data_IF_118116213265
#
_entry.id   IF_118116213265
#
_cell.length_a   1.000
_cell.length_b   1.000
_cell.length_c   1.000
_cell.angle_alpha   90.00
_cell.angle_beta   90.00
_cell.angle_gamma   90.00
#
_symmetry.space_group_name_H-M   'P 1'
#
loop_
_entity.id
_entity.type
_entity.pdbx_description
1 polymer ?
#
# COMPACT_ATOMS: atom_id res chain seq x y z
N UNK A 1 3.66 -3.03 -7.71
CA UNK A 1 4.28 -3.17 -8.46
C UNK A 1 4.21 -1.76 -9.04
N UNK A 2 5.01 -0.90 -10.25
CA UNK A 2 5.29 0.75 -10.05
C UNK A 2 4.42 1.20 -10.60
N UNK A 3 3.26 0.48 -10.85
CA UNK A 3 2.05 0.79 -12.31
C UNK A 3 0.76 1.01 -11.89
N UNK A 4 -0.02 1.73 -11.49
CA UNK A 4 -1.81 1.59 -11.35
C UNK A 4 -2.51 2.28 -12.60
N UNK A 5 -3.54 2.03 -13.13
CA UNK A 5 -3.83 2.58 -13.89
C UNK A 5 -5.72 2.82 -13.33
N UNK A 6 -6.14 3.60 -13.28
CA UNK A 6 -8.01 4.31 -12.69
C UNK A 6 -8.17 5.30 -13.65
N UNK A 7 -9.56 5.06 -14.51
CA UNK A 7 -10.23 5.44 -15.22
C UNK A 7 -10.06 6.22 -16.46
N UNK A 8 -8.27 5.41 -17.25
CA UNK A 8 -7.35 5.67 -18.13
C UNK A 8 -6.32 6.35 -17.45
N UNK A 9 -6.09 7.22 -16.28
CA UNK A 9 -5.10 7.93 -16.04
C UNK A 9 -4.09 6.69 -15.67
N UNK A 10 -2.76 6.60 -15.64
CA UNK A 10 -1.70 6.09 -15.11
C UNK A 10 -0.96 6.75 -13.94
N UNK A 11 -1.13 6.05 -13.22
CA UNK A 11 0.12 6.43 -11.91
C UNK A 11 1.44 5.19 -12.18
N UNK A 12 2.34 5.68 -11.84
CA UNK A 12 3.72 4.71 -12.12
C UNK A 12 4.80 5.57 -11.45
N UNK A 13 5.43 4.62 -10.66
CA UNK A 13 6.94 5.64 -9.89
C UNK A 13 8.16 5.79 -11.57
N UNK A 14 8.49 6.60 -11.62
CA UNK A 14 9.42 6.96 -12.57
C UNK A 14 11.24 6.45 -11.65
N UNK A 15 11.79 5.61 -12.88
CA UNK A 15 12.52 4.99 -12.36
C UNK A 15 13.95 6.09 -11.82
N UNK A 16 14.42 7.02 -12.54
CA UNK A 16 15.54 7.65 -13.00
C UNK A 16 15.26 8.34 -11.56
N UNK A 17 14.50 9.32 -10.88
CA UNK A 17 13.93 10.19 -10.26
C UNK A 17 13.36 9.14 -8.91
N UNK A 18 12.65 8.03 -9.25
CA UNK A 18 11.99 7.48 -7.71
C UNK A 18 10.63 8.14 -7.53
N UNK A 19 10.06 9.38 -7.71
CA UNK A 19 8.82 9.74 -7.91
C UNK A 19 7.77 9.21 -8.58
N UNK A 20 6.83 9.26 -7.82
CA UNK A 20 5.17 8.87 -7.86
C UNK A 20 5.26 10.22 -9.10
N UNK A 21 4.23 9.85 -10.38
CA UNK A 21 3.75 10.64 -11.53
C UNK A 21 2.02 10.19 -11.87
N UNK A 22 1.32 10.90 -12.32
CA UNK A 22 0.59 10.49 -13.33
C UNK A 22 0.45 11.11 -14.63
N UNK A 23 -0.29 10.16 -15.26
CA UNK A 23 -0.38 10.61 -16.85
C UNK A 23 -1.77 10.18 -17.46
N UNK A 24 -2.21 11.57 -17.36
CA UNK A 24 -3.79 11.40 -18.20
C UNK A 24 -3.39 10.96 -19.19
N UNK A 25 -5.12 10.49 -20.04
CA UNK A 25 -4.88 10.27 -21.26
C UNK A 25 -4.79 11.51 -22.09
N UNK A 26 -3.63 11.64 -23.20
CA UNK A 26 -3.25 12.77 -24.07
C UNK A 26 -2.92 13.73 -23.30
N UNK A 27 -2.17 13.39 -22.55
CA UNK A 27 -1.10 14.49 -21.55
C UNK A 27 0.04 14.39 -21.42
N UNK A 28 1.06 14.81 -20.51
CA UNK A 28 1.94 14.75 -20.41
C UNK A 28 2.92 14.53 -18.54
N UNK A 29 3.51 13.20 -18.43
CA UNK A 29 3.64 12.92 -17.39
C UNK A 29 4.10 14.06 -16.12
N UNK A 30 3.24 13.76 -14.78
CA UNK A 30 3.27 15.08 -14.27
C UNK A 30 3.58 14.79 -12.92
N UNK A 31 4.47 14.89 -12.08
CA UNK A 31 4.55 14.57 -10.63
C UNK A 31 4.28 14.92 -9.64
N UNK A 32 3.38 13.46 -8.80
CA UNK A 32 3.05 13.67 -7.34
C UNK A 32 3.41 13.97 -6.36
N UNK A 33 4.39 13.57 -6.37
CA UNK A 33 5.62 13.77 -5.21
C UNK A 33 6.97 14.78 -5.21
N UNK A 34 7.16 15.67 -4.18
CA UNK A 34 8.50 16.42 -4.56
C UNK A 34 9.68 15.88 -4.98
N UNK A 35 10.84 16.53 -5.33
CA UNK A 35 12.07 16.01 -5.93
C UNK A 35 12.57 15.69 -4.62
N UNK A 36 13.86 15.03 -4.62
CA UNK A 36 14.42 14.97 -3.69
C UNK A 36 15.24 15.88 -3.32
N UNK A 37 15.04 16.37 -1.70
CA UNK A 37 15.86 17.24 -0.95
C UNK A 37 16.61 16.53 0.08
N UNK A 38 17.48 17.29 0.61
CA UNK A 38 17.93 17.24 2.31
C UNK A 38 18.32 16.13 2.30
N UNK A 39 18.72 15.62 1.37
CA UNK A 39 19.46 14.08 1.11
C UNK A 39 18.34 12.49 1.70
N UNK A 40 17.62 13.12 1.88
CA UNK A 40 16.46 11.54 1.91
C UNK A 40 15.55 11.82 0.41
N UNK A 41 16.01 10.17 0.25
CA UNK A 41 15.08 9.56 -1.13
C UNK A 41 14.15 8.93 -1.07
N UNK A 42 12.79 9.31 -1.28
CA UNK A 42 11.77 8.44 -1.75
C UNK A 42 11.40 8.21 -2.36
N UNK A 43 10.94 6.83 -2.39
CA UNK A 43 10.90 5.60 -3.77
C UNK A 43 8.77 5.10 -3.44
N UNK A 44 8.60 4.71 -4.46
CA UNK A 44 7.03 4.48 -4.31
C UNK A 44 6.82 3.61 -4.77
N UNK A 45 5.33 2.61 -4.54
CA UNK A 45 5.56 1.08 -4.92
C UNK A 45 4.02 0.73 -4.54
N UNK A 46 3.54 -0.04 -5.16
CA UNK A 46 2.56 -0.68 -5.00
C UNK A 46 1.09 -0.22 -4.36
N UNK A 47 0.89 0.55 -5.47
CA UNK A 47 -0.34 1.11 -4.46
C UNK A 47 -1.61 1.07 -5.78
N UNK A 48 -2.62 1.76 -5.32
CA UNK A 48 -3.91 1.83 -5.85
C UNK A 48 -4.44 3.44 -5.42
N UNK A 49 -5.76 3.69 -6.53
CA UNK A 49 -6.35 5.10 -6.01
C UNK A 49 -7.53 4.95 -5.44
N UNK A 50 -7.64 5.62 -4.06
CA UNK A 50 -8.46 5.92 -3.58
C UNK A 50 -9.54 7.20 -4.34
N UNK A 51 -10.43 7.13 -5.40
CA UNK A 51 -11.17 7.81 -5.59
C UNK A 51 -11.58 8.87 -5.42
N UNK A 52 -12.68 7.89 -4.58
CA UNK A 52 -13.29 8.95 -3.38
C UNK A 52 -12.74 10.50 -2.95
N UNK A 53 -11.62 10.05 -2.28
CA UNK A 53 -10.44 10.95 -1.29
C UNK A 53 -9.56 11.82 -2.36
N UNK A 54 -9.58 11.12 -3.70
CA UNK A 54 -9.01 11.95 -4.70
C UNK A 54 -7.53 11.94 -4.29
N UNK A 55 -7.08 10.59 -4.14
CA UNK A 55 -5.56 10.27 -3.66
C UNK A 55 -5.35 8.72 -3.87
N UNK A 56 -3.91 8.87 -3.76
CA UNK A 56 -3.14 7.59 -4.58
C UNK A 56 -2.19 6.90 -2.94
N UNK A 57 -3.40 5.21 -2.36
CA UNK A 57 -2.88 4.72 -1.27
C UNK A 57 -1.80 3.95 -1.98
N UNK A 58 -0.19 3.92 -1.01
CA UNK A 58 0.63 2.70 -1.51
C UNK A 58 1.85 2.93 -0.40
N UNK A 59 2.96 2.12 -0.59
CA UNK A 59 4.38 1.67 -0.07
C UNK A 59 4.95 2.95 -0.27
N UNK A 60 5.55 3.78 0.92
CA UNK A 60 6.65 4.33 0.47
C UNK A 60 8.13 3.92 1.63
N UNK A 61 8.77 3.99 0.64
CA UNK A 61 10.33 3.30 1.65
C UNK A 61 11.06 5.29 1.71
N UNK A 62 11.66 5.39 3.07
CA UNK A 62 12.25 6.64 2.41
C UNK A 62 13.97 6.54 3.32
N UNK A 63 14.58 6.27 2.45
CA UNK A 63 16.06 6.41 2.77
C UNK A 63 16.39 7.58 2.68
N UNK A 64 16.98 7.75 4.34
CA UNK A 64 17.65 9.02 5.08
C UNK A 64 19.19 9.05 4.92
N UNK A 65 19.81 10.06 5.36
CA UNK A 65 20.96 9.73 5.23
C UNK A 65 21.81 9.43 6.25
N UNK A 66 22.93 8.44 5.83
CA UNK A 66 23.15 7.06 7.12
C UNK A 66 23.21 5.93 6.71
N UNK A 67 21.78 6.00 5.47
CA UNK A 67 21.34 4.48 5.56
C UNK A 67 20.65 3.93 6.14
N UNK A 68 19.48 4.79 7.03
CA UNK A 68 18.27 4.52 7.44
C UNK A 68 17.21 4.21 6.49
N UNK A 69 16.71 3.35 6.22
CA UNK A 69 15.57 3.29 5.36
C UNK A 69 14.13 3.35 5.97
N UNK A 70 13.04 4.02 6.47
CA UNK A 70 11.90 4.09 6.81
C UNK A 70 10.56 3.67 6.34
N UNK A 71 9.97 2.90 6.32
CA UNK A 71 9.20 1.99 5.43
C UNK A 71 7.37 2.45 6.08
N UNK A 72 6.80 2.86 4.77
CA UNK A 72 5.37 3.39 5.05
C UNK A 72 4.05 3.22 4.18
N UNK A 73 3.02 2.86 4.76
CA UNK A 73 2.15 3.23 3.67
C UNK A 73 1.57 4.17 3.39
N UNK A 74 1.70 5.04 3.03
CA UNK A 74 0.90 6.16 2.68
C UNK A 74 -0.35 6.53 1.74
N UNK A 75 -0.81 7.91 2.15
CA UNK A 75 -1.88 8.49 1.11
C UNK A 75 -1.20 9.92 0.13
N UNK A 76 -1.05 9.93 -0.76
CA UNK A 76 -0.43 10.83 -1.91
C UNK A 76 -1.48 11.81 -2.53
N UNK A 77 -1.94 12.97 -2.61
CA UNK A 77 -3.22 13.87 -2.69
C UNK A 77 -2.93 13.78 -3.84
N UNK A 78 -3.61 13.78 -5.15
CA UNK A 78 -3.73 13.76 -6.73
C UNK A 78 -3.38 15.10 -7.37
N UNK A 79 -3.85 16.08 -6.29
CA UNK A 79 -3.98 17.51 -6.99
C UNK A 79 -3.15 18.60 -6.26
N UNK A 80 -2.48 18.20 -4.66
CA UNK A 80 -1.58 19.11 -4.25
C UNK A 80 -0.53 17.51 -3.61
N UNK A 81 0.87 18.40 -4.82
CA UNK A 81 1.92 17.16 -4.48
C UNK A 81 2.83 17.21 -3.12
N UNK A 82 3.04 16.30 -2.90
CA UNK A 82 3.45 16.05 -1.43
C UNK A 82 3.95 15.06 -1.07
N UNK A 83 4.77 14.81 0.04
CA UNK A 83 5.39 12.94 -0.01
C UNK A 83 4.69 12.08 0.80
N UNK A 84 3.25 12.10 0.69
CA UNK A 84 2.54 11.53 1.17
C UNK A 84 1.79 11.64 2.83
N UNK A 85 0.99 11.49 2.92
CA UNK A 85 0.42 11.30 4.77
C UNK A 85 0.69 9.89 5.22
N UNK A 86 1.11 9.47 6.18
CA UNK A 86 1.45 8.28 7.06
C UNK A 86 0.32 8.17 7.14
N UNK A 87 -0.50 6.44 6.94
CA UNK A 87 -1.55 5.98 7.33
C UNK A 87 -0.85 5.16 7.87
N UNK A 88 -0.42 3.84 7.60
CA UNK A 88 0.24 3.29 8.57
C UNK A 88 2.17 2.97 8.39
N UNK A 89 2.73 2.85 9.77
CA UNK A 89 3.85 2.66 10.40
C UNK A 89 4.12 1.71 11.45
N UNK A 90 5.16 1.37 11.72
CA UNK A 90 5.84 0.84 12.81
C UNK A 90 5.98 -0.61 12.42
N UNK A 91 6.34 -1.01 11.35
CA UNK A 91 6.87 -2.22 10.41
C UNK A 91 8.26 -1.95 9.93
N UNK A 92 9.01 -3.27 9.70
CA UNK A 92 10.40 -2.67 8.68
C UNK A 92 10.09 -2.82 7.54
N UNK A 93 8.65 -3.42 7.04
CA UNK A 93 8.09 -3.93 5.57
C UNK A 93 7.06 -3.37 5.76
N UNK A 94 6.47 -2.74 4.20
CA UNK A 94 5.06 -3.10 4.03
C UNK A 94 5.07 -3.81 2.42
N UNK A 95 3.44 -4.33 2.37
CA UNK A 95 3.43 -4.88 0.88
C UNK A 95 1.49 -4.59 0.58
N UNK A 96 1.33 -5.01 -0.92
CA UNK A 96 -0.03 -4.82 -0.99
C UNK A 96 -1.58 -4.10 -0.41
N UNK A 97 -0.89 -2.65 -0.12
CA UNK A 97 -2.21 -1.57 0.11
C UNK A 97 -3.11 -1.75 -0.73
N UNK A 98 -4.36 -2.27 -0.36
CA UNK A 98 -5.72 -2.62 -1.21
C UNK A 98 -6.64 -2.20 -0.29
N UNK A 99 -7.67 -1.41 -1.37
CA UNK A 99 -8.71 -0.39 -0.90
C UNK A 99 -10.01 -1.50 -1.27
N UNK A 100 -10.65 -1.51 -0.23
CA UNK A 100 -12.12 -2.18 -0.52
C UNK A 100 -12.64 -1.62 -1.66
N UNK A 101 -13.67 -2.12 -2.64
CA UNK A 101 -14.46 -1.57 -3.59
C UNK A 101 -15.40 -0.35 -3.10
N UNK A 102 -16.05 -0.18 -2.05
CA UNK A 102 -16.77 0.44 -1.37
C UNK A 102 -15.80 1.69 -0.59
N UNK A 103 -14.43 1.94 -0.99
CA UNK A 103 -13.76 2.82 -0.56
C UNK A 103 -13.38 2.47 1.26
N UNK A 104 -14.25 1.99 1.95
CA UNK A 104 -14.04 1.54 3.59
C UNK A 104 -13.29 1.24 4.04
N UNK A 105 -12.39 0.17 3.48
CA UNK A 105 -10.95 -0.81 4.32
C UNK A 105 -10.06 -0.36 3.70
N UNK A 106 -8.98 -0.25 4.16
CA UNK A 106 -7.99 -0.62 3.80
C UNK A 106 -6.86 -2.30 4.34
N UNK A 107 -6.64 -3.05 3.34
CA UNK A 107 -6.33 -4.06 3.68
C UNK A 107 -4.45 -3.84 3.45
N UNK A 108 -3.42 -4.02 3.80
CA UNK A 108 -2.23 -4.45 3.47
C UNK A 108 -1.77 -5.38 4.44
N UNK A 109 -0.05 -5.99 3.97
CA UNK A 109 0.84 -6.91 4.40
C UNK A 109 1.88 -6.55 4.83
N UNK A 110 2.46 -6.51 5.99
CA UNK A 110 3.64 -6.17 7.00
C UNK A 110 4.42 -7.11 7.32
N UNK A 111 5.56 -7.24 7.49
CA UNK A 111 6.56 -8.03 7.94
C UNK A 111 7.71 -7.26 8.64
N UNK A 112 8.50 -7.67 9.51
CA UNK A 112 9.47 -7.59 10.42
C UNK A 112 11.18 -8.27 10.22
N UNK A 113 11.95 -7.96 10.34
CA UNK A 113 13.51 -8.68 10.31
C UNK A 113 12.90 -9.65 11.28
N UNK A 114 13.86 -11.02 11.16
CA UNK A 114 14.61 -11.45 10.15
C UNK A 114 13.89 -12.12 9.57
N UNK A 115 12.26 -11.78 9.51
CA UNK A 115 11.67 -12.70 8.46
C UNK A 115 11.68 -11.95 7.33
N UNK A 116 11.59 -12.89 5.88
CA UNK A 116 11.44 -12.45 4.74
C UNK A 116 9.99 -12.96 4.14
N UNK A 117 9.40 -11.99 3.31
CA UNK A 117 8.17 -12.31 3.00
C UNK A 117 7.36 -13.53 2.60
N UNK A 118 8.48 -14.56 2.50
CA UNK A 118 7.94 -15.96 1.70
C UNK A 118 8.11 -17.06 3.44
N UNK A 119 8.66 -16.39 4.62
CA UNK A 119 8.56 -16.99 5.92
C UNK A 119 7.55 -16.69 6.57
N UNK A 120 7.16 -15.14 6.55
CA UNK A 120 6.41 -14.83 7.87
C UNK A 120 6.10 -13.54 7.67
N UNK A 121 4.46 -13.53 7.58
CA UNK A 121 3.96 -12.13 7.06
C UNK A 121 2.88 -11.96 7.76
N UNK A 122 1.82 -10.56 7.97
CA UNK A 122 0.57 -10.68 8.33
C UNK A 122 -0.15 -9.91 7.64
N UNK A 123 -1.43 -10.09 7.64
CA UNK A 123 -2.56 -9.15 6.59
C UNK A 123 -3.18 -8.21 7.83
N UNK A 124 -3.12 -7.40 7.50
CA UNK A 124 -3.86 -6.29 8.23
C UNK A 124 -5.09 -5.91 7.53
N UNK A 125 -5.83 -4.89 8.50
CA UNK A 125 -7.68 -4.73 8.22
C UNK A 125 -7.66 -3.60 8.69
N UNK A 126 -8.00 -2.22 8.21
CA UNK A 126 -8.41 -1.00 8.94
C UNK A 126 -9.71 -0.71 8.27
N UNK A 127 -10.73 0.04 8.84
CA UNK A 127 -11.73 1.27 8.13
C UNK A 127 -10.60 2.49 7.91
N UNK A 128 -11.41 3.21 6.94
CA UNK A 128 -10.92 4.62 6.80
C UNK A 128 -11.79 5.09 7.34
N UNK A 129 -11.36 5.77 8.47
CA UNK A 129 -11.95 7.46 9.04
C UNK A 129 -12.45 8.03 8.10
N UNK A 130 -13.98 8.92 8.61
CA UNK A 130 -13.88 10.72 8.02
C UNK A 130 -12.85 11.27 7.31
N UNK A 131 -12.04 11.53 8.23
CA UNK A 131 -10.93 12.46 7.60
C UNK A 131 -9.98 11.93 6.74
N UNK A 132 -10.16 10.70 6.50
CA UNK A 132 -9.00 9.67 4.94
C UNK A 132 -7.88 8.82 6.29
N UNK A 133 -7.90 8.83 7.71
CA UNK A 133 -6.88 8.42 8.33
C UNK A 133 -7.77 7.26 8.50
N UNK A 134 -6.76 6.51 9.36
CA UNK A 134 -7.20 4.83 9.45
C UNK A 134 -7.18 4.92 11.05
N UNK A 135 -8.56 3.78 11.61
CA UNK A 135 -9.20 2.95 12.39
C UNK A 135 -8.06 2.55 13.09
N UNK A 136 -8.73 1.64 13.99
CA UNK A 136 -8.56 0.54 14.68
C UNK A 136 -8.11 -0.48 13.53
N UNK A 137 -6.78 -0.97 13.91
CA UNK A 137 -5.92 -2.26 12.53
C UNK A 137 -6.22 -3.17 13.75
N UNK A 138 -6.80 -4.15 12.98
CA UNK A 138 -6.82 -5.77 13.26
C UNK A 138 -6.09 -6.87 12.27
N UNK A 139 -5.34 -7.59 13.05
CA UNK A 139 -4.45 -8.25 12.02
C UNK A 139 -5.63 -9.85 11.74
N UNK A 140 -5.79 -10.42 10.39
CA UNK A 140 -6.84 -10.57 9.70
C UNK A 140 -6.03 -12.41 9.69
N UNK A 141 -4.60 -12.52 9.29
CA UNK A 141 -3.92 -13.58 9.44
C UNK A 141 -2.23 -13.47 9.20
N UNK A 142 -1.98 -14.57 9.00
CA UNK A 142 -0.30 -14.67 9.22
C UNK A 142 0.16 -14.57 10.39
N UNK A 143 1.29 -14.58 10.30
CA UNK A 143 2.89 -14.58 11.63
C UNK A 143 4.26 -14.84 11.31
N UNK A 144 4.40 -15.28 12.35
CA UNK A 144 6.01 -15.78 12.07
C UNK A 144 6.43 -17.02 11.23
N UNK A 145 5.34 -17.68 11.10
CA UNK A 145 5.48 -18.85 10.41
C UNK A 145 4.41 -19.19 9.40
N UNK A 146 3.82 -17.80 8.89
CA UNK A 146 2.69 -18.27 8.21
C UNK A 146 2.93 -16.98 6.99
N UNK A 147 3.20 -17.21 5.80
CA UNK A 147 3.11 -16.48 4.85
C UNK A 147 1.91 -16.04 3.83
N UNK A 148 1.41 -14.22 3.94
CA UNK A 148 0.50 -14.14 3.35
C UNK A 148 0.60 -13.29 1.71
N UNK A 149 0.06 -13.52 1.07
CA UNK A 149 0.67 -13.15 -0.31
C UNK A 149 -0.76 -12.49 -1.03
N UNK A 150 -0.46 -11.35 -2.01
CA UNK A 150 -1.61 -11.35 -2.70
C UNK A 150 -3.16 -10.58 -2.30
N UNK A 151 -3.08 -10.02 -1.17
CA UNK A 151 -4.58 -10.02 -0.80
C UNK A 151 -5.41 -9.14 -1.59
N UNK A 152 -6.28 -9.25 -1.97
CA UNK A 152 -7.70 -8.70 -3.20
C UNK A 152 -8.68 -8.62 -2.42
N UNK A 153 -9.59 -7.31 -2.96
CA UNK A 153 -11.70 -7.81 -2.60
C UNK A 153 -11.85 -8.18 -3.46
N UNK A 154 -12.79 -8.98 -3.51
CA UNK A 154 -13.50 -9.21 -4.73
C UNK A 154 -14.73 -7.88 -4.78
N UNK A 155 -15.40 -8.25 -5.85
CA UNK A 155 -16.22 -6.71 -6.09
C UNK A 155 -17.27 -6.19 -5.29
N UNK A 156 -18.12 -7.46 -4.76
CA UNK A 156 -18.69 -7.70 -3.05
C UNK A 156 -17.93 -7.39 -2.03
N UNK A 157 -16.49 -7.42 -1.73
CA UNK A 157 -16.44 -6.15 -0.48
C UNK A 157 -15.95 -7.76 0.52
N UNK A 158 -15.72 -9.27 -0.62
CA UNK A 158 -14.80 -10.34 0.27
C UNK A 158 -13.19 -10.16 0.28
N UNK A 159 -12.64 -10.32 0.82
CA UNK A 159 -11.24 -10.18 0.95
C UNK A 159 -10.62 -11.52 0.78
N UNK A 160 -10.26 -12.05 -0.59
CA UNK A 160 -9.17 -13.26 -0.54
C UNK A 160 -7.83 -13.12 -0.37
N UNK A 161 -7.35 -13.82 -0.12
CA UNK A 161 -6.18 -14.08 0.40
C UNK A 161 -5.08 -15.55 -0.34
N UNK A 162 -3.81 -15.55 -0.77
CA UNK A 162 -3.11 -16.45 -0.69
C UNK A 162 -2.14 -16.80 0.47
N UNK A 163 -2.50 -17.82 1.22
CA UNK A 163 -1.52 -18.10 2.63
C UNK A 163 -0.80 -19.99 2.32
N UNK A 164 0.24 -20.64 3.00
CA UNK A 164 1.26 -21.43 3.09
C UNK A 164 0.68 -22.12 4.45
N UNK A 165 -0.11 -21.60 5.38
CA UNK A 165 -0.60 -22.09 6.51
C UNK A 165 -0.37 -23.41 6.78
N UNK A 166 -1.13 -24.28 5.32
CA UNK A 166 -0.89 -26.09 5.69
C UNK A 166 0.63 -26.47 4.59
N UNK A 167 1.05 -25.75 4.88
CA UNK A 167 2.22 -26.06 3.94
C UNK A 167 2.50 -25.84 2.49
N UNK A 168 1.62 -25.00 1.99
CA UNK A 168 1.34 -25.33 0.41
C UNK A 168 0.56 -23.86 0.51
N UNK A 169 1.29 -23.19 -0.60
CA UNK A 169 0.34 -21.75 -1.30
C UNK A 169 -1.41 -21.90 -1.81
N UNK A 170 -2.24 -21.88 -0.61
CA UNK A 170 -3.49 -21.77 -1.46
C UNK A 170 -4.43 -20.97 -1.24
N UNK A 171 -5.45 -20.58 -1.41
CA UNK A 171 -6.30 -19.10 -2.06
C UNK A 171 -7.31 -19.63 -0.72
N UNK A 172 -7.16 -18.55 0.30
CA UNK A 172 -8.65 -18.53 1.21
C UNK A 172 -9.24 -17.04 0.88
N UNK A 173 -10.65 -17.03 1.66
CA UNK A 173 -11.11 -16.10 1.95
C UNK A 173 -11.67 -15.70 3.06
N UNK A 174 -11.49 -13.99 3.65
CA UNK A 174 -11.67 -13.67 4.95
C UNK A 174 -13.12 -12.87 4.60
N UNK A 175 -14.04 -13.20 5.91
CA UNK A 175 -15.17 -12.34 6.15
C UNK A 175 -14.38 -10.78 6.83
N UNK A 176 -14.38 -9.27 6.55
CA UNK A 176 -13.78 -8.97 7.15
C UNK A 176 -14.61 -7.82 7.94
N UNK A 177 -15.88 -8.09 7.78
CA UNK A 177 -17.19 -7.53 8.43
C UNK A 177 -17.14 -7.29 9.49
N UNK A 178 -16.92 -6.21 10.39
CA UNK A 178 -17.30 -6.10 11.45
C UNK A 178 -18.83 -6.52 11.79
N UNK A 179 -19.28 -7.15 12.71
CA UNK A 179 -20.93 -7.05 13.08
C UNK A 179 -21.18 -5.72 14.58
#
# INVERSE_FOLDING_TARGET
GAVTVHHGTVYFSHFADQRLYRLAPGGTPEPLTPAPGDGTRWRYADGGVDAARHRWIGVRQAHMPGGLVDNAVVAVDVAAPGPGRVLVDGSDFFAAPRLSPDGRMLAWVSWNHPNMPWVGTELWVAEIAADGGLGERRKIAGGDAESIAQPLWSPDGVLYLISDRNGWWNLYRCDVRVD
#
